data_IF_501987325849
#
_entry.id   IF_501987325849
#
_cell.length_a   1.000
_cell.length_b   1.000
_cell.length_c   1.000
_cell.angle_alpha   90.00
_cell.angle_beta   90.00
_cell.angle_gamma   90.00
#
_symmetry.space_group_name_H-M   'P 1'
#
loop_
_entity.id
_entity.type
_entity.pdbx_description
1 polymer ?
#
# COMPACT_ATOMS: atom_id res chain seq x y z
N UNK A 1 38.97 -8.51 11.39
CA UNK A 1 39.48 -7.22 12.35
C UNK A 1 41.40 -7.36 12.38
N UNK A 2 41.77 -8.35 11.11
CA UNK A 2 43.43 -8.64 11.09
C UNK A 2 44.27 -7.59 9.97
N UNK A 3 42.58 -7.28 9.26
CA UNK A 3 43.46 -6.78 8.11
C UNK A 3 43.21 -5.03 8.05
N UNK A 4 42.42 -4.29 8.83
CA UNK A 4 42.64 -3.05 9.01
C UNK A 4 43.72 -2.44 9.87
N UNK A 5 44.12 -3.59 10.78
CA UNK A 5 45.13 -2.87 11.56
C UNK A 5 46.53 -3.15 10.53
N UNK A 6 46.71 -3.86 9.87
CA UNK A 6 47.64 -4.08 8.82
C UNK A 6 48.20 -2.92 8.07
N UNK A 7 47.09 -1.93 7.69
CA UNK A 7 47.19 -1.13 6.60
C UNK A 7 47.93 -0.07 7.44
N UNK A 8 47.18 0.47 8.81
CA UNK A 8 47.35 1.41 9.70
C UNK A 8 48.99 1.56 9.91
N UNK A 9 49.55 0.47 10.64
CA UNK A 9 50.46 0.06 10.77
C UNK A 9 51.90 0.07 9.57
N UNK A 10 51.43 0.03 8.83
CA UNK A 10 52.23 0.34 7.35
C UNK A 10 52.36 1.79 7.15
N UNK A 11 50.91 2.58 7.09
CA UNK A 11 51.19 3.92 7.23
C UNK A 11 52.10 4.66 7.62
N UNK A 12 51.59 4.28 9.12
CA UNK A 12 52.81 4.64 10.33
C UNK A 12 53.82 4.25 9.98
N UNK A 13 54.74 3.39 9.45
CA UNK A 13 56.21 2.75 9.39
C UNK A 13 56.64 3.49 8.66
N UNK A 14 55.58 3.68 6.90
CA UNK A 14 56.17 4.03 5.91
C UNK A 14 56.99 5.52 6.40
N UNK A 15 55.60 6.60 6.95
CA UNK A 15 55.74 8.16 8.02
C UNK A 15 57.15 8.31 8.82
N UNK A 16 57.25 7.04 9.57
CA UNK A 16 58.89 7.17 10.20
C UNK A 16 59.73 6.70 9.62
N UNK A 17 59.65 5.58 8.38
CA UNK A 17 61.18 5.68 7.44
C UNK A 17 61.90 6.65 6.64
N UNK A 18 61.07 7.74 6.85
CA UNK A 18 61.20 9.06 5.67
C UNK A 18 61.98 9.88 6.80
N UNK A 19 61.49 9.68 8.14
CA UNK A 19 62.41 10.67 9.26
C UNK A 19 63.62 10.50 9.24
N UNK A 20 64.20 9.23 9.03
CA UNK A 20 65.67 9.30 9.05
C UNK A 20 66.54 9.77 8.13
N UNK A 21 65.74 10.08 6.93
CA UNK A 21 66.92 10.52 5.52
C UNK A 21 66.48 11.72 4.72
N UNK A 22 65.39 12.33 5.44
CA UNK A 22 65.17 13.33 4.69
C UNK A 22 64.84 14.71 6.02
N UNK A 23 64.99 16.07 5.81
CA UNK A 23 65.10 17.29 6.14
C UNK A 23 63.80 17.65 6.71
N UNK A 24 63.54 18.09 7.98
CA UNK A 24 62.31 18.29 8.67
C UNK A 24 61.43 19.33 7.26
N UNK A 25 61.55 20.00 6.83
CA UNK A 25 61.39 20.83 5.98
C UNK A 25 60.24 20.08 4.91
N UNK A 26 60.70 18.40 4.42
CA UNK A 26 60.60 17.69 3.36
C UNK A 26 59.61 16.51 3.55
N UNK A 27 59.24 16.58 5.01
CA UNK A 27 58.33 15.49 5.58
C UNK A 27 57.26 16.68 5.81
N UNK A 28 57.24 18.13 6.30
CA UNK A 28 55.77 18.71 6.02
C UNK A 28 55.06 18.87 4.52
N UNK A 29 55.75 19.23 3.51
CA UNK A 29 55.91 19.00 2.55
C UNK A 29 54.85 17.99 2.31
N UNK A 30 54.96 16.64 2.48
CA UNK A 30 54.43 15.05 2.38
C UNK A 30 53.44 15.22 2.49
N UNK A 31 53.55 15.47 4.37
CA UNK A 31 52.30 15.01 4.90
C UNK A 31 51.24 15.89 4.38
N UNK A 32 51.59 17.49 3.98
CA UNK A 32 50.72 18.81 3.82
C UNK A 32 50.00 18.39 2.14
N UNK A 33 50.60 17.71 1.24
CA UNK A 33 50.28 17.03 -0.25
C UNK A 33 49.81 15.85 0.24
N UNK A 34 49.79 14.66 1.24
CA UNK A 34 48.85 13.89 1.54
C UNK A 34 47.87 14.09 2.09
N UNK A 35 47.02 14.96 3.14
CA UNK A 35 46.04 15.69 3.60
C UNK A 35 45.44 16.72 2.73
N UNK A 36 46.29 17.43 1.62
CA UNK A 36 45.32 18.21 0.82
C UNK A 36 45.00 17.11 -0.41
N UNK A 37 45.75 15.89 -1.38
CA UNK A 37 44.83 15.27 -1.72
C UNK A 37 43.92 14.02 -1.41
N UNK A 38 43.63 13.82 -0.09
CA UNK A 38 42.65 13.00 0.83
C UNK A 38 41.58 14.48 1.21
N UNK A 39 41.91 15.48 1.19
CA UNK A 39 40.53 16.92 1.09
C UNK A 39 40.16 16.55 -0.49
N UNK A 40 40.98 16.68 -1.30
CA UNK A 40 40.24 16.90 -2.43
C UNK A 40 39.46 15.30 -3.11
N UNK A 41 39.94 14.47 -2.31
CA UNK A 41 38.84 12.83 -2.95
C UNK A 41 38.00 13.07 -2.22
N UNK A 42 38.08 13.80 -0.90
CA UNK A 42 36.85 13.63 0.16
C UNK A 42 35.61 14.78 -0.86
N UNK A 43 36.01 15.65 -1.17
CA UNK A 43 35.33 16.87 -1.81
C UNK A 43 34.81 16.23 -2.98
N UNK A 44 35.52 15.32 -3.65
CA UNK A 44 35.14 14.96 -5.37
C UNK A 44 34.00 13.81 -4.88
N UNK A 45 34.00 12.66 -3.47
CA UNK A 45 33.09 12.01 -3.04
C UNK A 45 32.26 12.36 -2.60
N UNK A 46 31.87 13.65 -2.14
CA UNK A 46 30.90 13.86 -1.44
C UNK A 46 29.91 15.05 -2.71
N UNK A 47 30.64 15.38 -3.73
CA UNK A 47 30.19 15.93 -4.81
C UNK A 47 29.46 14.95 -5.63
N UNK A 48 30.26 13.74 -5.79
CA UNK A 48 29.84 12.38 -6.28
C UNK A 48 28.44 12.09 -5.96
N UNK A 49 28.44 11.58 -4.53
CA UNK A 49 27.39 11.17 -3.62
C UNK A 49 26.11 12.30 -3.95
N UNK A 50 26.11 13.98 -3.80
CA UNK A 50 25.20 14.79 -4.08
C UNK A 50 24.62 14.54 -5.40
N UNK A 51 25.66 14.40 -6.60
CA UNK A 51 24.64 14.03 -7.81
C UNK A 51 24.42 13.03 -8.07
N UNK A 52 24.50 11.94 -7.68
CA UNK A 52 23.62 10.45 -7.57
C UNK A 52 22.55 10.56 -6.67
N UNK A 53 22.30 11.17 -5.18
CA UNK A 53 21.51 11.58 -4.61
C UNK A 53 20.43 12.50 -5.34
N UNK A 54 20.75 13.84 -6.30
CA UNK A 54 19.50 14.12 -6.86
C UNK A 54 19.20 13.86 -8.07
N UNK A 55 20.15 12.57 -8.34
CA UNK A 55 19.62 11.92 -9.92
C UNK A 55 18.45 10.68 -9.27
N UNK A 56 18.74 9.95 -8.22
CA UNK A 56 17.81 9.01 -7.59
C UNK A 56 16.64 10.15 -7.24
N UNK A 57 16.96 11.25 -6.62
CA UNK A 57 15.60 11.76 -6.48
C UNK A 57 14.80 12.08 -7.98
N UNK A 58 15.42 12.37 -8.55
CA UNK A 58 14.64 12.89 -9.82
C UNK A 58 14.33 11.79 -10.67
N UNK A 59 14.82 10.51 -10.79
CA UNK A 59 14.01 9.56 -10.69
C UNK A 59 12.81 8.85 -10.30
N UNK A 60 13.00 8.87 -8.74
CA UNK A 60 11.78 8.48 -7.93
C UNK A 60 10.56 9.16 -8.30
N UNK A 61 10.83 10.58 -8.42
CA UNK A 61 10.02 11.62 -8.88
C UNK A 61 9.23 10.93 -9.97
N UNK A 62 10.00 10.52 -10.91
CA UNK A 62 9.25 10.74 -12.51
C UNK A 62 8.64 9.15 -12.34
N UNK A 63 9.37 8.29 -11.91
CA UNK A 63 8.59 6.83 -11.55
C UNK A 63 7.28 6.87 -10.79
N UNK A 64 7.20 8.06 -10.14
CA UNK A 64 5.91 8.11 -8.90
C UNK A 64 5.09 8.88 -10.12
N UNK A 65 5.38 9.65 -10.60
CA UNK A 65 4.50 10.33 -11.88
C UNK A 65 3.54 9.37 -12.62
N UNK A 66 5.05 8.60 -13.23
CA UNK A 66 4.44 7.41 -14.23
C UNK A 66 3.58 6.63 -13.74
N UNK A 67 3.89 6.49 -12.43
CA UNK A 67 3.25 5.10 -11.96
C UNK A 67 1.40 5.89 -11.67
N UNK A 68 1.48 7.16 -10.88
CA UNK A 68 0.26 7.76 -10.55
C UNK A 68 -0.75 7.47 -12.00
N UNK A 69 0.11 7.77 -13.14
CA UNK A 69 -0.36 8.23 -14.87
C UNK A 69 -0.85 6.92 -14.96
N UNK A 70 -0.39 5.45 -15.15
CA UNK A 70 -0.91 4.44 -15.45
C UNK A 70 -1.85 4.09 -14.90
N UNK A 71 -1.77 3.96 -13.34
CA UNK A 71 -3.05 3.72 -12.70
C UNK A 71 -4.15 4.60 -13.10
N UNK A 72 -4.09 6.03 -13.04
CA UNK A 72 -5.38 6.30 -13.56
C UNK A 72 -5.75 6.10 -14.98
N UNK A 73 -5.35 6.11 -15.70
CA UNK A 73 -5.36 5.60 -17.07
C UNK A 73 -6.12 4.13 -16.86
N UNK A 74 -5.34 3.39 -16.20
CA UNK A 74 -6.02 2.08 -15.76
C UNK A 74 -7.54 2.31 -15.30
N UNK A 75 -7.96 2.85 -14.61
CA UNK A 75 -9.29 3.00 -13.42
C UNK A 75 -10.42 3.87 -14.92
N UNK A 76 -9.34 4.94 -15.57
CA UNK A 76 -10.13 5.05 -16.79
C UNK A 76 -10.54 4.21 -17.82
N UNK A 77 -10.03 3.49 -18.02
CA UNK A 77 -10.08 2.11 -19.19
C UNK A 77 -10.90 1.10 -18.53
N UNK A 78 -11.24 0.91 -17.54
CA UNK A 78 -12.37 0.44 -16.79
C UNK A 78 -13.75 0.02 -17.38
N UNK A 79 -14.19 -1.11 -17.83
CA UNK A 79 -15.70 -0.89 -18.75
C UNK A 79 -16.57 0.19 -17.62
N UNK A 80 -17.31 0.19 -18.51
CA UNK A 80 -18.54 1.34 -18.04
C UNK A 80 -19.62 1.18 -18.43
N UNK A 81 -20.77 1.48 -17.74
CA UNK A 81 -22.14 1.46 -17.91
C UNK A 81 -22.27 2.95 -18.41
N UNK A 82 -24.08 3.09 -19.08
CA UNK A 82 -24.35 4.12 -19.27
C UNK A 82 -24.21 5.71 -18.37
N UNK A 83 -24.55 5.34 -16.95
CA UNK A 83 -24.18 5.86 -15.56
C UNK A 83 -22.76 6.14 -15.24
N UNK A 84 -21.85 5.01 -15.64
CA UNK A 84 -20.60 5.87 -15.74
C UNK A 84 -20.01 4.59 -14.50
N UNK A 85 -20.76 3.91 -14.03
CA UNK A 85 -20.73 2.68 -12.97
C UNK A 85 -19.48 1.42 -13.37
N UNK A 86 -18.74 1.35 -12.54
CA UNK A 86 -17.57 0.26 -13.10
C UNK A 86 -18.12 -1.39 -12.67
N UNK A 87 -18.14 -1.94 -14.00
CA UNK A 87 -19.02 -3.40 -14.32
C UNK A 87 -17.54 -3.98 -14.85
N UNK A 88 -17.92 -5.76 -13.90
CA UNK A 88 -16.75 -6.31 -14.33
C UNK A 88 -17.21 -6.85 -15.93
N UNK A 89 -16.28 -7.68 -16.24
CA UNK A 89 -16.39 -8.55 -17.45
C UNK A 89 -17.29 -9.55 -17.18
N UNK A 90 -18.56 -9.54 -18.02
CA UNK A 90 -20.17 -10.43 -17.63
C UNK A 90 -20.88 -9.82 -16.53
N UNK A 91 -20.89 -8.49 -16.51
CA UNK A 91 -21.58 -8.24 -15.73
C UNK A 91 -22.12 -8.20 -14.49
N UNK A 92 -21.13 -9.34 -13.68
CA UNK A 92 -21.30 -9.74 -12.16
C UNK A 92 -21.16 -9.29 -11.22
N UNK A 93 -20.66 -8.21 -11.56
CA UNK A 93 -20.25 -6.93 -10.51
C UNK A 93 -20.39 -5.67 -11.03
N UNK A 94 -21.21 -5.07 -10.44
CA UNK A 94 -20.74 -3.37 -10.24
C UNK A 94 -20.46 -2.76 -9.35
N UNK A 95 -19.97 -1.35 -9.33
CA UNK A 95 -19.16 -0.69 -8.71
C UNK A 95 -19.39 0.67 -8.99
N UNK A 96 -20.04 1.39 -7.74
CA UNK A 96 -20.64 2.75 -8.07
C UNK A 96 -19.80 3.35 -6.54
N UNK A 97 -19.21 4.45 -6.87
CA UNK A 97 -18.49 5.68 -6.34
C UNK A 97 -19.02 6.87 -6.14
N UNK A 98 -19.39 7.35 -5.11
CA UNK A 98 -19.10 8.98 -4.69
C UNK A 98 -18.73 9.31 -3.67
N UNK A 99 -18.55 10.55 -3.55
CA UNK A 99 -17.91 11.51 -2.49
C UNK A 99 -18.60 10.72 -0.63
N UNK A 100 -19.61 10.20 -0.83
CA UNK A 100 -20.26 10.10 0.45
C UNK A 100 -20.68 8.42 0.66
N UNK A 101 -19.53 7.45 -0.19
CA UNK A 101 -19.59 6.39 0.11
C UNK A 101 -19.17 5.44 -1.11
N UNK A 102 -19.16 4.44 -0.68
CA UNK A 102 -19.02 2.91 -2.22
C UNK A 102 -19.94 1.66 -2.09
N UNK A 103 -21.04 1.94 -3.15
CA UNK A 103 -21.53 0.45 -3.49
C UNK A 103 -21.25 -0.34 -4.07
N UNK A 104 -20.79 -1.69 -3.86
CA UNK A 104 -20.90 -2.72 -5.03
C UNK A 104 -21.82 -3.65 -4.56
N UNK A 105 -22.27 -3.86 -5.93
CA UNK A 105 -23.03 -4.94 -5.66
C UNK A 105 -22.50 -6.46 -6.63
N UNK A 106 -22.66 -7.50 -6.05
CA UNK A 106 -22.19 -8.81 -6.69
C UNK A 106 -23.28 -10.29 -6.98
N UNK A 107 -23.23 -10.67 -8.14
CA UNK A 107 -23.82 -11.42 -8.38
C UNK A 107 -22.77 -13.20 -8.87
N UNK A 108 -22.62 -13.67 -8.27
CA UNK A 108 -21.66 -14.93 -8.15
C UNK A 108 -22.59 -16.49 -7.85
N UNK A 109 -22.66 -17.27 -8.85
CA UNK A 109 -23.28 -18.71 -8.20
C UNK A 109 -24.69 -18.66 -7.61
N UNK A 110 -25.59 -17.82 -8.21
CA UNK A 110 -26.96 -17.67 -7.98
C UNK A 110 -26.62 -16.70 -6.07
N UNK A 111 -25.90 -16.34 -5.97
CA UNK A 111 -25.66 -15.83 -4.48
C UNK A 111 -25.59 -13.62 -4.56
N UNK A 112 -26.58 -12.79 -4.25
CA UNK A 112 -26.19 -11.68 -4.42
C UNK A 112 -25.59 -11.24 -3.38
N UNK A 113 -24.65 -10.10 -3.00
CA UNK A 113 -24.10 -9.42 -2.44
C UNK A 113 -23.80 -7.93 -2.74
N UNK A 114 -24.31 -7.15 -1.45
CA UNK A 114 -24.36 -5.95 -1.54
C UNK A 114 -23.41 -5.42 -0.55
N UNK A 115 -22.49 -4.51 -1.04
CA UNK A 115 -21.99 -4.12 -0.02
C UNK A 115 -21.81 -2.32 0.11
N UNK A 116 -22.22 -1.98 0.98
CA UNK A 116 -21.90 -0.54 1.37
C UNK A 116 -21.53 0.12 2.08
N UNK A 117 -20.53 0.91 1.82
CA UNK A 117 -19.86 2.03 2.77
C UNK A 117 -20.54 3.33 2.82
N UNK A 118 -20.23 3.89 3.79
CA UNK A 118 -20.42 5.61 4.30
C UNK A 118 -20.79 6.24 5.47
N UNK A 119 -21.08 7.60 5.64
CA UNK A 119 -21.20 8.10 6.73
C UNK A 119 -22.82 8.09 7.36
N UNK A 120 -22.83 7.95 8.15
CA UNK A 120 -24.68 8.23 9.12
C UNK A 120 -24.58 9.38 9.00
N UNK A 121 -25.92 9.91 9.34
CA UNK A 121 -25.91 11.70 9.41
C UNK A 121 -25.57 12.35 10.69
N UNK A 122 -24.80 11.96 11.72
CA UNK A 122 -24.06 12.35 12.48
C UNK A 122 -22.63 12.25 12.12
N UNK A 123 -22.22 11.63 10.97
CA UNK A 123 -21.03 11.79 10.43
C UNK A 123 -20.12 9.88 10.55
N UNK A 124 -20.63 9.32 11.52
CA UNK A 124 -19.66 8.02 11.63
C UNK A 124 -19.86 6.99 10.91
N UNK A 125 -18.64 6.41 10.58
CA UNK A 125 -18.50 5.56 8.94
C UNK A 125 -19.43 4.35 9.57
N UNK A 126 -19.82 3.60 8.48
CA UNK A 126 -20.59 2.29 8.48
C UNK A 126 -19.93 1.92 7.10
N UNK A 127 -20.33 0.41 7.63
CA UNK A 127 -20.56 -0.11 6.25
C UNK A 127 -21.47 -1.79 6.68
N UNK A 128 -21.83 -1.58 5.25
CA UNK A 128 -23.31 -2.90 5.17
C UNK A 128 -22.91 -3.62 3.93
N UNK A 129 -23.08 -4.79 4.94
CA UNK A 129 -22.94 -6.02 3.81
C UNK A 129 -23.89 -7.23 3.61
N UNK A 130 -24.90 -6.78 3.03
CA UNK A 130 -26.01 -7.77 3.02
C UNK A 130 -25.85 -9.27 1.78
N UNK A 131 -25.92 -10.70 1.98
CA UNK A 131 -25.47 -11.44 1.37
C UNK A 131 -27.33 -11.99 1.42
N UNK A 132 -27.51 -12.24 0.03
CA UNK A 132 -28.84 -13.04 -0.32
C UNK A 132 -28.62 -14.32 -1.23
N UNK A 133 -29.14 -15.43 -0.63
CA UNK A 133 -28.99 -16.87 -1.29
C UNK A 133 -30.15 -17.55 -1.65
N UNK A 134 -31.10 -17.93 -2.65
CA UNK A 134 -31.98 -18.55 -3.10
C UNK A 134 -31.65 -20.37 -2.89
N UNK A 135 -32.39 -20.82 -1.79
CA UNK A 135 -32.36 -22.14 -2.13
C UNK A 135 -33.73 -22.77 -2.42
N UNK A 136 -33.92 -24.35 -3.77
CA UNK A 136 -35.60 -24.19 -3.80
C UNK A 136 -35.97 -22.95 -3.78
N UNK A 137 -37.24 -23.43 -2.80
CA UNK A 137 -38.17 -22.13 -2.72
C UNK A 137 -38.04 -21.25 -0.88
N UNK A 138 -36.45 -21.27 -1.00
CA UNK A 138 -36.77 -20.15 0.24
C UNK A 138 -35.20 -19.01 -0.35
N UNK A 139 -35.64 -18.53 0.66
CA UNK A 139 -34.73 -16.76 -0.11
C UNK A 139 -34.30 -16.80 1.68
N UNK A 140 -32.71 -16.92 1.60
CA UNK A 140 -31.75 -16.30 2.35
C UNK A 140 -31.29 -15.07 2.74
N UNK A 141 -31.48 -14.35 3.59
CA UNK A 141 -30.66 -12.92 4.01
C UNK A 141 -29.86 -12.87 4.87
N UNK A 142 -28.57 -12.65 4.99
CA UNK A 142 -27.70 -12.30 6.04
C UNK A 142 -26.96 -10.28 5.97
N UNK A 143 -27.77 -9.45 6.25
CA UNK A 143 -27.06 -8.36 6.94
C UNK A 143 -25.79 -8.10 8.02
N UNK A 144 -25.02 -7.92 7.76
CA UNK A 144 -24.04 -7.48 8.59
C UNK A 144 -23.70 -5.91 8.54
N UNK A 145 -23.68 -5.08 9.41
CA UNK A 145 -23.41 -3.68 9.78
C UNK A 145 -22.31 -3.90 10.67
N UNK A 146 -21.12 -2.76 9.90
CA UNK A 146 -19.92 -2.86 10.48
C UNK A 146 -19.54 -1.59 11.00
N UNK A 147 -19.06 -1.08 12.61
CA UNK A 147 -18.69 0.44 12.59
C UNK A 147 -16.92 0.11 12.62
N UNK A 148 -16.30 0.61 11.65
CA UNK A 148 -14.98 0.48 11.00
C UNK A 148 -14.24 1.17 12.08
N UNK A 149 -14.23 2.33 13.01
CA UNK A 149 -13.63 3.11 13.62
C UNK A 149 -13.68 1.66 15.20
N UNK A 150 -15.04 1.38 15.42
CA UNK A 150 -15.22 0.53 16.86
C UNK A 150 -14.58 -0.87 16.58
N UNK A 151 -15.04 -1.54 15.01
CA UNK A 151 -15.22 -2.97 14.80
C UNK A 151 -16.19 -3.33 15.33
N UNK A 152 -16.94 -2.84 15.71
CA UNK A 152 -18.60 -3.84 16.57
C UNK A 152 -19.26 -4.07 14.48
N UNK A 153 -19.96 -5.43 15.05
CA UNK A 153 -20.79 -5.90 14.24
C UNK A 153 -22.08 -6.31 14.70
N UNK A 154 -22.94 -5.99 13.94
CA UNK A 154 -24.47 -6.38 14.17
C UNK A 154 -25.12 -7.04 13.13
N UNK A 155 -25.53 -7.83 13.09
CA UNK A 155 -26.01 -9.09 12.00
C UNK A 155 -26.91 -9.70 12.05
N UNK A 156 -27.89 -9.39 11.50
CA UNK A 156 -29.33 -9.48 11.23
C UNK A 156 -29.60 -10.80 9.69
N UNK A 157 -29.97 -11.92 10.53
CA UNK A 157 -30.45 -12.68 9.45
C UNK A 157 -31.62 -13.30 9.45
N UNK A 158 -32.42 -13.71 8.30
CA UNK A 158 -33.75 -14.10 7.99
C UNK A 158 -33.91 -15.05 6.88
N UNK A 159 -35.08 -15.98 6.76
CA UNK A 159 -35.54 -16.73 5.57
C UNK A 159 -37.08 -16.56 5.37
N UNK A 160 -36.81 -16.67 3.99
CA UNK A 160 -38.45 -16.76 3.42
C UNK A 160 -38.74 -17.80 2.90
N UNK A 161 -39.71 -18.23 3.06
CA UNK A 161 -40.85 -18.90 1.83
C UNK A 161 -41.13 -18.33 0.59
N UNK A 162 -40.65 -18.82 -0.42
CA UNK A 162 -41.27 -17.86 -1.78
C UNK A 162 -42.04 -18.53 -2.40
N UNK A 163 -42.40 -19.79 -2.14
CA UNK A 163 -43.72 -20.68 -2.55
C UNK A 163 -44.88 -20.07 -1.94
N UNK A 164 -45.01 -19.46 -0.38
CA UNK A 164 -46.25 -19.36 0.22
C UNK A 164 -46.39 -17.67 -0.41
N UNK A 165 -47.80 -17.42 -0.98
CA UNK A 165 -47.96 -15.87 -1.15
C UNK A 165 -48.25 -15.38 -0.03
N UNK A 166 -47.53 -13.83 0.16
CA UNK A 166 -47.46 -13.31 1.38
C UNK A 166 -46.89 -14.02 2.68
N UNK A 167 -45.77 -14.58 2.60
CA UNK A 167 -44.97 -15.29 3.65
C UNK A 167 -44.43 -14.00 4.64
N UNK A 168 -44.10 -14.19 5.56
CA UNK A 168 -43.18 -13.37 6.64
C UNK A 168 -42.02 -13.51 6.67
N UNK A 169 -40.97 -13.18 6.82
CA UNK A 169 -39.99 -13.55 6.70
C UNK A 169 -39.48 -14.17 8.26
N UNK A 170 -38.37 -15.02 8.60
CA UNK A 170 -38.36 -15.83 9.89
C UNK A 170 -36.76 -15.36 10.42
N UNK A 171 -36.56 -15.09 11.43
CA UNK A 171 -35.57 -14.30 11.86
C UNK A 171 -34.00 -15.56 12.25
N UNK A 172 -33.66 -15.64 12.08
CA UNK A 172 -32.58 -16.84 11.83
C UNK A 172 -31.64 -16.20 13.80
N UNK A 173 -32.20 -16.93 14.29
CA UNK A 173 -31.36 -16.73 15.67
C UNK A 173 -30.46 -17.02 16.40
N UNK A 174 -29.40 -18.35 15.13
CA UNK A 174 -28.64 -19.24 15.29
C UNK A 174 -27.30 -18.55 14.19
N UNK A 175 -27.17 -17.44 14.41
CA UNK A 175 -25.73 -17.22 13.21
C UNK A 175 -24.62 -17.67 14.02
N UNK A 176 -24.62 -18.88 13.93
CA UNK A 176 -22.85 -19.35 14.29
C UNK A 176 -21.73 -18.64 13.44
N UNK A 177 -20.87 -17.57 14.45
CA UNK A 177 -19.91 -17.54 13.47
C UNK A 177 -19.23 -18.29 12.80
N UNK A 178 -18.61 -18.13 11.19
CA UNK A 178 -18.07 -19.12 10.58
C UNK A 178 -16.76 -18.85 11.28
N UNK A 179 -16.30 -20.21 11.78
CA UNK A 179 -15.28 -20.05 12.38
C UNK A 179 -14.03 -20.62 11.12
N UNK A 180 -13.03 -19.37 10.95
CA UNK A 180 -11.96 -19.31 9.56
C UNK A 180 -11.40 -20.51 10.23
#
# INVERSE_FOLDING_TARGET
MATQINHFVLIVTLLISVIDGASFATIGDWVNDFTSNLNRDLSNMHRQINEQVAQINEDVTHLTENIQKNVEQTIQNLPRDAQGNIISVNDSSIITTSTDGTKIVTYIDGISRIVTSGRTPNGEPYVRDVVEKRIGDMLYHNETILNPKTGATETIAWKLNLAVPGAKPEIITDTKKDEK
#
